data_IF_313509421088
#
_entry.id   IF_313509421088
#
_cell.length_a   1.000
_cell.length_b   1.000
_cell.length_c   1.000
_cell.angle_alpha   90.00
_cell.angle_beta   90.00
_cell.angle_gamma   90.00
#
_symmetry.space_group_name_H-M   'P 1'
#
loop_
_entity.id
_entity.type
_entity.pdbx_description
1 polymer ?
#
# COMPACT_ATOMS: atom_id res chain seq x y z
N UNK A 1 -51.43 34.44 -21.46
CA UNK A 1 -53.05 34.02 -21.58
C UNK A 1 -52.68 32.91 -22.94
N UNK A 2 -53.20 32.21 -23.30
CA UNK A 2 -54.02 30.61 -23.85
C UNK A 2 -54.82 31.21 -25.00
N UNK A 3 -54.36 30.47 -26.29
CA UNK A 3 -55.34 30.01 -27.10
C UNK A 3 -55.33 30.03 -28.72
N UNK A 4 -55.63 28.86 -29.28
CA UNK A 4 -55.41 27.62 -29.22
C UNK A 4 -55.24 26.73 -30.04
N UNK A 5 -55.39 25.37 -30.11
CA UNK A 5 -55.07 24.09 -31.04
C UNK A 5 -56.19 23.50 -31.58
N UNK A 6 -56.04 23.34 -33.03
CA UNK A 6 -56.76 22.19 -33.57
C UNK A 6 -56.76 22.45 -35.19
N UNK A 7 -56.15 21.29 -35.65
CA UNK A 7 -57.01 20.06 -36.35
C UNK A 7 -56.10 19.19 -36.53
N UNK A 8 -56.11 17.93 -36.36
CA UNK A 8 -55.85 16.54 -37.24
C UNK A 8 -56.63 16.48 -38.49
N UNK A 9 -56.66 15.52 -39.41
CA UNK A 9 -55.33 14.31 -39.13
C UNK A 9 -54.74 13.88 -40.73
N UNK A 10 -54.39 12.42 -40.42
CA UNK A 10 -54.47 11.55 -41.85
C UNK A 10 -53.60 11.98 -42.78
N UNK A 11 -53.43 11.26 -43.75
CA UNK A 11 -52.96 9.75 -44.68
C UNK A 11 -51.83 9.77 -45.22
N UNK A 12 -51.14 8.73 -44.93
CA UNK A 12 -51.08 7.27 -46.14
C UNK A 12 -49.82 6.90 -46.87
N UNK A 13 -48.98 6.40 -46.31
CA UNK A 13 -48.33 5.21 -46.96
C UNK A 13 -48.05 5.99 -48.32
N UNK A 14 -46.72 5.52 -48.89
CA UNK A 14 -46.36 5.37 -50.65
C UNK A 14 -44.73 4.93 -50.66
N UNK A 15 -44.40 3.70 -50.85
CA UNK A 15 -43.89 3.28 -52.22
C UNK A 15 -42.60 3.95 -52.26
N UNK A 16 -41.49 2.36 -52.28
CA UNK A 16 -40.43 1.99 -52.66
C UNK A 16 -40.03 2.95 -54.01
N UNK A 17 -38.64 3.63 -53.86
CA UNK A 17 -37.40 3.32 -55.10
C UNK A 17 -36.08 3.51 -54.92
N UNK A 18 -35.34 2.86 -54.89
CA UNK A 18 -34.06 2.56 -55.11
C UNK A 18 -33.12 4.19 -55.09
N UNK A 19 -32.00 3.96 -54.23
CA UNK A 19 -30.77 4.97 -54.41
C UNK A 19 -29.55 3.83 -54.60
N UNK A 20 -28.78 4.22 -56.32
CA UNK A 20 -27.72 4.20 -55.86
C UNK A 20 -26.95 5.09 -55.03
N UNK A 21 -25.94 4.43 -53.86
CA UNK A 21 -25.09 4.52 -53.33
C UNK A 21 -23.53 4.95 -54.13
N UNK A 22 -23.58 6.14 -54.51
CA UNK A 22 -21.91 6.64 -55.16
C UNK A 22 -21.52 6.44 -53.34
N UNK A 23 -20.14 5.60 -54.12
CA UNK A 23 -19.11 5.65 -53.28
C UNK A 23 -18.42 6.66 -52.27
N UNK A 24 -18.72 7.94 -51.22
CA UNK A 24 -17.93 8.90 -50.94
C UNK A 24 -17.37 8.04 -49.83
N UNK A 25 -15.71 7.95 -49.66
CA UNK A 25 -14.72 7.46 -49.04
C UNK A 25 -14.50 8.80 -48.02
N UNK A 26 -14.76 8.72 -47.23
CA UNK A 26 -14.50 9.89 -46.21
C UNK A 26 -12.87 9.59 -45.88
N UNK A 27 -12.09 10.22 -46.12
CA UNK A 27 -10.58 10.36 -45.43
C UNK A 27 -10.60 10.68 -44.44
N UNK A 28 -11.38 9.59 -43.09
CA UNK A 28 -11.08 10.05 -42.03
C UNK A 28 -9.38 9.49 -41.19
N UNK A 29 -8.67 10.68 -41.31
CA UNK A 29 -7.16 10.15 -40.98
C UNK A 29 -7.99 10.07 -39.11
N UNK A 30 -8.57 8.77 -38.86
CA UNK A 30 -8.23 8.71 -37.62
C UNK A 30 -6.98 8.56 -36.95
N UNK A 31 -6.72 9.35 -36.15
CA UNK A 31 -5.96 8.44 -34.76
C UNK A 31 -6.58 7.36 -34.36
N UNK A 32 -6.14 6.41 -34.42
CA UNK A 32 -5.85 5.09 -33.94
C UNK A 32 -5.75 5.45 -32.87
N UNK A 33 -6.46 5.62 -31.49
CA UNK A 33 -6.29 5.37 -30.20
C UNK A 33 -5.82 4.06 -30.42
N UNK A 34 -4.98 3.53 -29.67
CA UNK A 34 -4.42 2.24 -29.65
C UNK A 34 -5.32 1.92 -28.27
N UNK A 35 -5.73 0.61 -28.33
CA UNK A 35 -6.68 -0.06 -27.50
C UNK A 35 -6.04 -0.26 -25.93
N UNK A 36 -6.15 1.16 -25.03
CA UNK A 36 -5.52 0.47 -23.72
C UNK A 36 -5.56 -0.91 -23.51
N UNK A 37 -4.03 -1.02 -23.27
CA UNK A 37 -4.07 -2.83 -22.68
C UNK A 37 -4.56 -2.79 -20.96
N UNK A 38 -5.60 -3.35 -21.09
CA UNK A 38 -6.08 -3.74 -19.51
C UNK A 38 -4.81 -4.38 -18.53
N UNK A 39 -4.82 -2.93 -17.76
CA UNK A 39 -3.60 -3.49 -16.78
C UNK A 39 -3.86 -4.79 -15.74
N UNK A 40 -2.38 -5.38 -16.16
CA UNK A 40 -2.76 -6.83 -15.59
C UNK A 40 -2.96 -6.56 -14.05
N UNK A 41 -4.08 -7.54 -13.25
CA UNK A 41 -4.42 -7.71 -12.37
C UNK A 41 -3.44 -7.95 -11.09
N UNK A 42 -3.16 -7.15 -10.01
CA UNK A 42 -2.13 -7.48 -9.37
C UNK A 42 -2.80 -7.95 -8.01
N UNK A 43 -2.10 -9.27 -7.59
CA UNK A 43 -2.93 -9.97 -6.85
C UNK A 43 -1.65 -9.70 -5.52
N UNK A 44 -1.81 -10.20 -4.26
CA UNK A 44 -1.62 -10.19 -3.04
C UNK A 44 -1.36 -11.42 -2.34
N UNK A 45 -0.49 -12.16 -2.23
CA UNK A 45 -0.72 -13.38 -1.12
C UNK A 45 -0.40 -13.03 -0.03
N UNK A 46 -0.92 -13.68 1.47
CA UNK A 46 -0.39 -13.59 2.29
C UNK A 46 -0.63 -15.21 3.32
N UNK A 47 0.60 -15.69 4.01
CA UNK A 47 0.77 -17.16 5.44
C UNK A 47 1.08 -16.06 6.02
N UNK A 48 0.30 -16.11 7.58
CA UNK A 48 -0.12 -15.92 9.00
C UNK A 48 1.49 -16.66 9.60
N UNK A 49 1.66 -18.24 8.49
CA UNK A 49 2.63 -18.75 9.54
C UNK A 49 3.97 -18.53 9.22
N UNK A 50 4.13 -17.57 8.36
CA UNK A 50 5.80 -17.08 7.79
C UNK A 50 5.92 -15.55 8.86
N UNK A 51 7.06 -15.87 8.98
CA UNK A 51 7.48 -15.10 10.37
C UNK A 51 8.04 -13.88 9.52
N UNK A 52 8.97 -14.03 8.49
CA UNK A 52 9.27 -12.81 8.18
C UNK A 52 8.36 -11.80 7.10
N UNK A 53 7.28 -12.15 6.74
CA UNK A 53 5.53 -11.77 6.36
C UNK A 53 5.42 -10.74 7.39
N UNK A 54 5.77 -11.59 9.02
CA UNK A 54 4.44 -11.31 9.99
C UNK A 54 5.61 -9.88 10.70
N UNK A 55 6.62 -9.78 10.09
CA UNK A 55 7.51 -8.61 10.63
C UNK A 55 7.13 -7.62 8.96
N UNK A 56 6.63 -7.75 8.05
CA UNK A 56 6.53 -6.92 7.47
C UNK A 56 5.28 -6.59 7.14
N UNK A 57 3.93 -7.42 7.84
CA UNK A 57 2.64 -6.60 8.29
C UNK A 57 3.10 -5.72 9.63
N UNK A 58 3.82 -5.84 9.79
CA UNK A 58 4.16 -5.37 11.46
C UNK A 58 4.72 -3.86 10.99
N UNK A 59 5.57 -3.55 10.16
CA UNK A 59 6.17 -2.73 10.18
C UNK A 59 5.57 -1.83 8.79
N UNK A 60 4.72 -2.03 7.99
CA UNK A 60 3.89 -1.61 7.15
C UNK A 60 2.80 -0.98 7.98
N UNK A 61 2.19 -1.42 9.02
CA UNK A 61 1.04 -1.01 9.46
C UNK A 61 1.85 -0.06 10.45
N UNK A 62 3.00 -0.20 10.86
CA UNK A 62 3.36 0.68 12.29
C UNK A 62 3.96 2.15 11.52
N UNK A 63 3.98 1.88 10.33
CA UNK A 63 4.70 3.32 9.69
C UNK A 63 3.28 3.97 8.97
N UNK A 64 2.26 3.40 8.90
CA UNK A 64 1.21 3.83 8.32
C UNK A 64 0.42 4.34 9.48
N UNK A 65 0.49 3.58 11.16
CA UNK A 65 -0.08 4.59 12.02
C UNK A 65 0.55 5.92 12.44
N UNK A 66 2.20 5.68 12.51
CA UNK A 66 3.05 6.66 12.91
C UNK A 66 3.00 7.63 11.75
N UNK A 67 3.00 7.60 10.40
CA UNK A 67 2.46 8.76 9.45
C UNK A 67 1.44 9.55 9.23
N UNK A 68 0.56 8.71 9.57
CA UNK A 68 -0.90 9.13 9.76
C UNK A 68 -0.86 10.18 10.84
N UNK A 69 -0.32 11.62 11.19
CA UNK A 69 -0.45 12.05 12.14
C UNK A 69 -1.58 13.22 12.11
N UNK A 70 -2.55 12.82 11.78
CA UNK A 70 -4.05 13.95 11.77
C UNK A 70 -4.99 13.44 12.40
N UNK A 71 -4.65 11.27 11.96
CA UNK A 71 -5.67 10.44 12.96
C UNK A 71 -5.91 11.00 14.69
N UNK A 72 -6.74 11.30 15.42
CA UNK A 72 -6.46 10.67 17.08
C UNK A 72 -6.49 9.49 17.12
N UNK A 73 -6.42 8.31 16.84
CA UNK A 73 -6.27 7.19 16.91
C UNK A 73 -5.05 6.45 16.60
N UNK A 74 -4.08 6.90 15.76
CA UNK A 74 -3.09 6.80 15.31
C UNK A 74 -1.97 6.63 16.74
N UNK A 75 -1.86 7.22 17.57
CA UNK A 75 -0.63 6.67 18.58
C UNK A 75 -1.53 5.27 19.48
N UNK A 76 -2.42 5.23 19.70
CA UNK A 76 -3.60 3.86 19.96
C UNK A 76 -2.91 3.29 19.29
N UNK A 77 -3.09 2.75 17.83
CA UNK A 77 -3.30 2.14 17.11
C UNK A 77 -1.60 1.57 17.20
N UNK A 78 -0.32 2.64 17.04
CA UNK A 78 1.07 2.46 17.34
C UNK A 78 1.53 1.58 18.21
N UNK A 79 0.70 2.28 19.60
CA UNK A 79 0.72 1.35 21.09
C UNK A 79 -0.15 -0.36 20.64
N UNK A 80 -0.69 -0.55 20.24
CA UNK A 80 -1.73 -1.53 19.69
C UNK A 80 -0.87 -2.79 18.84
N UNK A 81 -0.61 -2.35 18.19
CA UNK A 81 0.56 -2.82 17.09
C UNK A 81 1.60 -3.10 17.65
N UNK A 82 2.21 -2.76 18.70
CA UNK A 82 3.27 -2.81 19.57
C UNK A 82 3.08 -3.92 20.35
N UNK A 83 2.14 -4.29 21.11
CA UNK A 83 1.37 -5.19 22.35
C UNK A 83 0.99 -6.30 21.19
N UNK A 84 0.68 -6.49 19.89
CA UNK A 84 0.13 -7.31 19.52
C UNK A 84 1.38 -8.18 18.63
N UNK A 85 2.41 -7.38 17.94
CA UNK A 85 3.54 -7.95 17.35
C UNK A 85 4.85 -8.45 18.52
N UNK A 86 5.15 -7.78 19.03
CA UNK A 86 6.71 -7.64 20.00
C UNK A 86 6.11 -8.55 21.20
N UNK A 87 7.25 -9.23 21.64
CA UNK A 87 7.10 -9.65 22.71
C UNK A 87 6.72 -8.73 24.19
N UNK A 88 6.54 -9.45 25.55
CA UNK A 88 6.69 -8.13 26.96
C UNK A 88 8.17 -8.18 26.92
N UNK A 89 9.26 -8.74 26.56
CA UNK A 89 10.59 -8.80 26.82
C UNK A 89 10.83 -7.69 25.76
N UNK A 90 10.90 -7.51 24.22
CA UNK A 90 11.05 -6.76 23.39
C UNK A 90 10.52 -4.76 23.54
N UNK A 91 9.34 -5.28 24.20
CA UNK A 91 8.87 -3.97 24.21
C UNK A 91 9.90 -3.10 25.73
N UNK A 92 9.91 -3.98 26.67
CA UNK A 92 10.09 -3.29 27.79
C UNK A 92 11.97 -2.68 27.05
N UNK A 93 12.81 -3.39 25.99
CA UNK A 93 13.92 -3.00 25.62
C UNK A 93 13.48 -1.60 24.54
N UNK A 94 12.65 -1.91 24.17
CA UNK A 94 12.14 -0.79 23.06
C UNK A 94 11.74 0.68 24.29
N UNK A 95 10.95 0.45 25.25
CA UNK A 95 10.96 1.74 25.88
C UNK A 95 11.91 1.77 27.06
N UNK A 96 13.26 1.09 26.95
CA UNK A 96 14.47 1.74 27.69
C UNK A 96 15.18 1.93 26.85
N UNK A 97 14.74 2.09 25.49
CA UNK A 97 15.99 2.69 24.59
C UNK A 97 14.79 4.11 24.21
N UNK A 98 13.98 3.96 23.76
CA UNK A 98 13.52 5.06 23.65
C UNK A 98 13.60 6.37 25.13
N UNK A 99 13.47 5.92 25.68
CA UNK A 99 13.56 6.73 27.47
C UNK A 99 14.91 7.31 27.41
N UNK A 100 16.03 6.79 26.68
CA UNK A 100 17.76 7.10 26.76
C UNK A 100 18.04 7.67 25.54
N UNK A 101 17.36 7.87 24.00
CA UNK A 101 17.70 8.32 23.20
C UNK A 101 16.43 9.32 22.32
N UNK A 102 15.21 9.58 23.49
CA UNK A 102 14.04 10.28 22.71
C UNK A 102 13.94 10.41 21.50
N UNK A 103 13.91 8.94 20.70
CA UNK A 103 13.74 8.73 19.41
C UNK A 103 12.53 7.25 19.41
N UNK A 104 11.65 6.91 18.47
CA UNK A 104 11.23 5.77 18.12
C UNK A 104 12.11 4.65 18.30
N UNK A 105 11.31 3.60 19.16
CA UNK A 105 12.60 2.42 19.11
C UNK A 105 12.15 1.16 18.22
N UNK A 106 11.11 1.61 17.60
CA UNK A 106 11.02 0.37 16.49
C UNK A 106 11.88 1.24 15.25
N UNK A 107 11.64 2.04 15.17
CA UNK A 107 12.49 3.10 13.46
C UNK A 107 13.84 3.19 13.98
N UNK A 108 14.23 3.14 15.61
CA UNK A 108 15.51 3.85 16.16
C UNK A 108 15.91 5.13 15.20
N UNK A 109 15.00 6.18 15.33
CA UNK A 109 14.90 7.19 14.75
C UNK A 109 14.25 8.29 15.26
N UNK A 110 14.09 9.77 14.75
CA UNK A 110 12.93 10.80 15.50
C UNK A 110 12.14 11.02 14.39
N UNK A 111 12.38 10.62 12.80
CA UNK A 111 11.27 10.69 11.71
C UNK A 111 10.72 9.71 11.50
N UNK A 112 10.13 9.50 10.31
CA UNK A 112 9.13 8.26 9.68
C UNK A 112 9.77 8.22 8.27
N UNK A 113 10.50 6.85 8.11
CA UNK A 113 10.67 6.70 6.48
C UNK A 113 9.87 7.11 5.85
N UNK A 114 10.44 6.84 4.33
CA UNK A 114 9.57 6.94 3.04
C UNK A 114 9.22 6.11 2.85
N UNK A 115 10.47 5.08 2.58
CA UNK A 115 10.23 3.64 2.26
C UNK A 115 10.79 2.46 3.52
N UNK A 116 10.21 1.48 3.04
CA UNK A 116 10.61 0.37 3.95
C UNK A 116 10.65 -0.69 2.91
N UNK A 117 11.82 -1.91 3.36
CA UNK A 117 11.83 -3.05 2.97
C UNK A 117 12.19 -3.96 4.75
N UNK A 118 11.56 -5.04 3.91
CA UNK A 118 11.98 -6.77 5.32
C UNK A 118 12.95 -7.73 4.04
N UNK A 119 14.20 -8.13 4.55
CA UNK A 119 14.84 -9.21 3.82
C UNK A 119 14.75 -10.17 4.98
N UNK A 120 14.38 -11.78 4.52
CA UNK A 120 14.73 -12.66 5.68
C UNK A 120 16.33 -12.53 5.32
N UNK A 121 17.30 -12.51 6.49
CA UNK A 121 18.78 -12.63 6.85
C UNK A 121 19.11 -14.31 7.50
N UNK A 122 18.17 -15.11 8.20
CA UNK A 122 18.55 -16.55 8.57
C UNK A 122 17.44 -16.68 9.80
N UNK A 123 17.65 -17.86 10.08
CA UNK A 123 17.54 -18.55 11.47
C UNK A 123 17.83 -19.45 12.04
N UNK A 124 17.59 -20.09 13.49
CA UNK A 124 18.62 -21.10 14.14
C UNK A 124 18.04 -20.75 15.36
N UNK A 125 18.15 -21.88 15.99
CA UNK A 125 18.11 -21.81 17.42
C UNK A 125 16.72 -21.54 17.86
N UNK A 126 15.53 -21.71 16.98
CA UNK A 126 14.17 -21.31 16.74
C UNK A 126 13.94 -19.86 16.84
N UNK A 127 14.83 -19.47 16.39
CA UNK A 127 14.57 -17.66 16.08
C UNK A 127 14.47 -17.38 14.59
N UNK A 128 13.82 -16.74 14.31
CA UNK A 128 14.08 -16.00 12.64
C UNK A 128 14.85 -14.58 12.73
N UNK A 129 15.91 -14.64 11.68
CA UNK A 129 16.64 -12.88 11.70
C UNK A 129 15.65 -12.44 10.47
N UNK A 130 15.14 -11.53 10.46
CA UNK A 130 14.85 -10.20 9.17
C UNK A 130 15.85 -9.17 9.71
N UNK A 131 16.19 -8.43 8.74
CA UNK A 131 16.37 -7.32 8.41
C UNK A 131 15.71 -6.30 7.71
N UNK A 132 15.35 -5.38 8.65
CA UNK A 132 14.50 -4.23 8.37
C UNK A 132 15.28 -2.98 6.99
N UNK A 133 14.94 -3.03 6.18
CA UNK A 133 15.98 -1.11 5.57
C UNK A 133 14.93 -0.73 5.86
N UNK A 134 14.88 0.95 6.01
CA UNK A 134 14.16 1.98 6.35
C UNK A 134 15.12 3.54 5.50
N UNK A 135 14.28 4.17 4.80
CA UNK A 135 14.88 4.84 3.75
C UNK A 135 14.14 6.62 4.02
N UNK A 136 14.90 7.26 4.22
CA UNK A 136 14.91 8.47 5.19
C UNK A 136 14.00 9.69 4.03
N UNK A 137 14.32 9.29 2.63
CA UNK A 137 14.39 10.32 1.56
C UNK A 137 14.11 9.54 0.12
N UNK A 138 13.47 10.47 -0.48
CA UNK A 138 13.11 9.70 -2.41
C UNK A 138 14.07 10.53 -2.95
N UNK A 139 15.56 11.19 -2.82
CA UNK A 139 16.42 11.87 -3.17
C UNK A 139 17.36 10.70 -4.16
N UNK A 140 18.24 10.96 -5.09
CA UNK A 140 19.21 10.57 -5.97
C UNK A 140 20.32 9.42 -4.57
N UNK A 141 20.65 9.81 -3.71
CA UNK A 141 21.11 9.01 -2.66
C UNK A 141 20.43 8.99 -1.28
N UNK A 142 19.45 8.57 -1.17
CA UNK A 142 18.94 8.45 0.19
C UNK A 142 19.61 8.17 1.57
N UNK A 143 19.00 9.00 2.49
CA UNK A 143 19.51 8.21 3.69
C UNK A 143 18.88 6.46 4.00
N UNK A 144 19.56 5.93 4.25
CA UNK A 144 19.13 4.63 5.06
C UNK A 144 19.45 4.08 6.22
N UNK A 145 18.62 3.48 7.04
CA UNK A 145 19.28 2.82 8.27
C UNK A 145 19.18 1.12 8.27
N UNK A 146 19.33 0.60 8.47
CA UNK A 146 19.18 -1.33 9.10
C UNK A 146 18.86 -1.40 10.40
N UNK A 147 17.83 -2.20 10.54
CA UNK A 147 17.47 -2.79 11.76
C UNK A 147 17.34 -4.37 11.95
N UNK A 148 18.53 -5.35 12.79
CA UNK A 148 18.29 -6.55 12.63
C UNK A 148 16.65 -7.30 13.78
N UNK A 149 15.83 -7.90 13.39
CA UNK A 149 14.72 -7.90 13.71
C UNK A 149 14.71 -9.54 13.79
N UNK A 150 14.75 -9.99 15.14
CA UNK A 150 14.58 -11.63 15.56
C UNK A 150 12.91 -11.84 16.16
N UNK A 151 12.33 -12.76 15.68
CA UNK A 151 11.38 -13.74 15.68
C UNK A 151 11.34 -15.12 16.48
N UNK A 152 10.51 -15.67 17.06
CA UNK A 152 10.32 -17.15 17.68
C UNK A 152 9.77 -17.17 16.87
N UNK A 153 9.94 -18.34 16.42
CA UNK A 153 9.58 -19.41 15.41
C UNK A 153 8.47 -19.82 15.98
N UNK A 154 7.55 -19.89 17.41
CA UNK A 154 6.78 -20.58 18.03
C UNK A 154 5.52 -19.45 18.12
N UNK A 155 6.14 -18.66 18.72
CA UNK A 155 5.38 -17.46 19.15
C UNK A 155 4.94 -16.50 17.55
N UNK A 156 5.87 -16.26 17.16
CA UNK A 156 5.65 -15.68 15.92
C UNK A 156 6.12 -14.29 16.16
N UNK A 157 6.16 -13.74 17.91
CA UNK A 157 6.48 -12.73 17.94
C UNK A 157 7.66 -12.27 18.21
N UNK A 158 7.94 -10.74 17.65
CA UNK A 158 9.00 -10.25 17.90
C UNK A 158 9.74 -10.18 19.29
N UNK A 159 11.27 -10.59 19.48
CA UNK A 159 11.83 -11.00 20.39
C UNK A 159 12.57 -10.07 21.07
N UNK A 160 13.39 -9.69 19.92
CA UNK A 160 14.22 -8.50 19.62
C UNK A 160 14.48 -7.32 18.29
N UNK A 161 15.14 -6.29 18.30
CA UNK A 161 14.93 -5.25 17.58
C UNK A 161 16.46 -4.49 17.90
N UNK A 162 17.41 -3.98 16.76
CA UNK A 162 18.53 -3.69 17.35
C UNK A 162 19.20 -3.36 15.97
N UNK A 163 19.77 -1.92 15.87
CA UNK A 163 20.41 -1.37 14.81
C UNK A 163 21.13 -2.24 13.86
N UNK A 164 21.09 -2.26 12.66
CA UNK A 164 21.89 -3.53 11.94
C UNK A 164 23.63 -2.32 12.03
N UNK A 165 24.69 -2.98 12.23
CA UNK A 165 26.12 -2.92 11.99
C UNK A 165 26.01 -2.90 10.54
#
# INVERSE_FOLDING_TARGET
>A
MSIRIRTTPLTAVALATGLALAAVTPALAGTAATPARPAAATSAQGDPRNVTQRVTDFYGAYIDAVWETEDPAAGADAKALRNFYLSASARKKVTAWEKKNHADGILFAQNVPVKWKVAYTGSGMGHATSRVTLTWSDGKNPEVTRIDVQSDLTTRKITDLKPAE
#
